data_IF_187313622121
#
_entry.id   IF_187313622121
#
_cell.length_a   1.000
_cell.length_b   1.000
_cell.length_c   1.000
_cell.angle_alpha   90.00
_cell.angle_beta   90.00
_cell.angle_gamma   90.00
#
_symmetry.space_group_name_H-M   'P 1'
#
loop_
_entity.id
_entity.type
_entity.pdbx_description
1 polymer ?
#
# COMPACT_ATOMS: atom_id res chain seq x y z
N UNK A 1 -6.68 17.06 11.34
CA UNK A 1 -5.20 16.97 11.02
C UNK A 1 -4.72 15.49 10.70
N UNK A 2 -5.16 14.21 11.36
CA UNK A 2 -4.91 12.78 10.75
C UNK A 2 -5.41 12.86 9.57
N UNK A 3 -6.00 12.77 9.00
CA UNK A 3 -6.26 12.56 7.24
C UNK A 3 -5.32 13.01 6.31
N UNK A 4 -5.01 14.56 6.77
CA UNK A 4 -4.16 15.38 5.57
C UNK A 4 -2.83 14.77 6.34
N UNK A 5 -2.28 14.07 7.44
CA UNK A 5 -1.12 14.01 7.49
C UNK A 5 -0.94 12.34 6.93
N UNK A 6 -2.06 11.56 6.80
CA UNK A 6 -2.05 10.16 6.37
C UNK A 6 -1.68 10.62 4.45
N UNK A 7 -2.62 11.22 4.14
CA UNK A 7 -2.77 11.61 2.68
C UNK A 7 -1.41 11.79 1.90
N UNK A 8 -0.46 13.03 2.80
CA UNK A 8 0.52 13.67 2.87
C UNK A 8 1.91 12.33 2.48
N UNK A 9 1.96 11.41 3.36
CA UNK A 9 2.88 10.74 4.10
C UNK A 9 2.73 9.29 2.58
N UNK A 10 1.29 9.54 2.32
CA UNK A 10 0.91 8.62 1.07
C UNK A 10 1.87 9.08 -0.37
N UNK A 11 1.26 10.88 -0.45
CA UNK A 11 1.89 11.23 -1.76
C UNK A 11 3.12 11.75 -1.84
N UNK A 12 4.07 11.75 -0.64
CA UNK A 12 5.69 11.88 -0.30
C UNK A 12 6.20 10.01 -0.60
N UNK A 13 5.44 9.31 -0.26
CA UNK A 13 5.81 8.12 -0.58
C UNK A 13 6.16 7.91 -2.30
N UNK A 14 4.69 8.09 -3.05
CA UNK A 14 4.24 7.67 -4.33
C UNK A 14 5.51 8.63 -4.96
N UNK A 15 5.41 9.92 -4.75
CA UNK A 15 6.63 10.64 -5.41
C UNK A 15 8.12 9.94 -5.48
N UNK A 16 8.21 9.97 -3.54
CA UNK A 16 9.47 8.96 -3.95
C UNK A 16 10.06 7.76 -4.64
N UNK A 17 8.79 6.75 -4.58
CA UNK A 17 8.73 5.53 -5.49
C UNK A 17 9.06 5.70 -6.75
N UNK A 18 8.17 6.79 -7.43
CA UNK A 18 7.87 7.15 -8.72
C UNK A 18 9.64 7.66 -9.22
N UNK A 19 10.11 8.30 -8.29
CA UNK A 19 11.59 9.14 -9.07
C UNK A 19 13.01 8.43 -8.36
N UNK A 20 12.89 7.03 -7.20
CA UNK A 20 13.61 6.06 -7.92
C UNK A 20 13.32 5.30 -8.91
N UNK A 21 11.95 5.08 -9.09
CA UNK A 21 11.74 4.29 -10.47
C UNK A 21 12.63 4.83 -11.82
N UNK A 22 12.17 5.90 -11.79
CA UNK A 22 13.09 6.88 -12.79
C UNK A 22 14.77 6.79 -12.63
N UNK A 23 15.09 7.05 -11.42
CA UNK A 23 16.79 6.96 -11.33
C UNK A 23 17.14 5.22 -12.07
N UNK A 24 16.22 4.77 -11.31
CA UNK A 24 16.73 2.76 -11.87
C UNK A 24 16.52 2.67 -13.18
N UNK A 25 15.26 2.94 -13.82
CA UNK A 25 15.47 3.14 -15.25
C UNK A 25 16.57 3.65 -16.11
N UNK A 26 17.13 4.88 -16.09
CA UNK A 26 18.12 5.76 -16.00
C UNK A 26 19.61 5.05 -16.23
N UNK A 27 19.73 4.95 -15.07
CA UNK A 27 20.93 3.55 -14.49
C UNK A 27 20.84 2.78 -15.79
N UNK A 28 19.82 1.70 -15.99
CA UNK A 28 19.59 0.70 -16.58
C UNK A 28 19.24 0.74 -17.83
N UNK A 29 19.13 2.17 -18.27
CA UNK A 29 19.12 2.89 -19.65
C UNK A 29 18.11 2.23 -20.43
N UNK A 30 16.88 1.51 -19.59
CA UNK A 30 15.83 0.81 -19.85
C UNK A 30 14.48 2.43 -19.76
N UNK A 31 14.58 3.83 -19.81
CA UNK A 31 13.51 4.64 -20.03
C UNK A 31 12.36 4.18 -21.46
N UNK A 32 11.12 4.17 -20.42
CA UNK A 32 9.78 4.19 -21.21
C UNK A 32 9.01 4.93 -21.15
N UNK A 33 8.50 5.88 -21.62
CA UNK A 33 7.71 6.78 -21.50
C UNK A 33 6.17 5.60 -20.89
N UNK A 34 5.89 4.36 -21.72
CA UNK A 34 4.61 4.07 -21.54
C UNK A 34 5.09 3.45 -19.61
N UNK A 35 6.21 2.79 -19.54
CA UNK A 35 6.69 2.29 -18.43
C UNK A 35 6.08 3.56 -17.32
N UNK A 36 6.64 4.65 -17.41
CA UNK A 36 6.29 5.73 -16.40
C UNK A 36 5.06 6.57 -16.36
N UNK A 37 3.99 6.00 -17.45
CA UNK A 37 2.36 7.04 -17.58
C UNK A 37 1.90 5.40 -17.07
N UNK A 38 2.20 4.49 -16.85
CA UNK A 38 1.27 3.21 -16.08
C UNK A 38 1.72 3.27 -14.86
N UNK A 39 3.38 3.24 -14.14
CA UNK A 39 3.41 3.56 -12.62
C UNK A 39 2.76 4.70 -12.20
N UNK A 40 2.93 6.02 -12.69
CA UNK A 40 1.70 7.21 -12.64
C UNK A 40 0.22 6.86 -12.31
N UNK A 41 -0.18 6.11 -13.31
CA UNK A 41 -1.51 5.64 -13.33
C UNK A 41 -2.24 5.38 -12.06
N UNK A 42 -1.12 4.28 -11.55
CA UNK A 42 -0.91 3.00 -10.25
C UNK A 42 -0.98 4.27 -8.94
N UNK A 43 -0.09 5.07 -8.79
CA UNK A 43 0.17 6.10 -7.53
C UNK A 43 -1.73 6.77 -8.05
N UNK A 44 -2.32 7.42 -8.81
CA UNK A 44 -3.44 8.19 -8.75
C UNK A 44 -4.32 6.75 -8.02
N UNK A 45 -4.41 5.78 -8.41
CA UNK A 45 -5.38 5.05 -7.55
C UNK A 45 -5.58 5.03 -6.69
N UNK A 46 -3.71 4.27 -5.99
CA UNK A 46 -3.04 4.46 -4.52
C UNK A 46 -3.98 5.60 -3.70
N UNK A 47 -3.65 6.72 -4.41
CA UNK A 47 -4.58 8.39 -3.88
C UNK A 47 -5.75 8.03 -3.58
N UNK A 48 -6.23 7.70 -4.89
CA UNK A 48 -7.74 7.46 -4.66
C UNK A 48 -8.23 6.67 -3.53
N UNK A 49 -7.68 5.31 -3.46
CA UNK A 49 -8.41 3.98 -2.65
C UNK A 49 -7.66 4.56 -1.11
N UNK A 50 -6.67 5.37 -0.93
CA UNK A 50 -6.62 6.12 0.46
C UNK A 50 -7.57 7.48 0.84
N UNK A 51 -8.04 8.23 -0.12
CA UNK A 51 -8.92 8.93 0.24
C UNK A 51 -10.24 8.18 0.20
N UNK A 52 -10.87 7.86 -0.51
CA UNK A 52 -11.87 6.24 -0.05
C UNK A 52 -11.53 5.89 1.17
N UNK A 53 -10.59 5.23 2.07
CA UNK A 53 -10.48 4.40 2.84
C UNK A 53 -10.61 5.60 4.22
N UNK A 54 -10.26 7.17 4.09
CA UNK A 54 -10.54 7.92 4.85
C UNK A 54 -12.18 8.88 4.98
N UNK A 55 -12.60 8.42 3.56
CA UNK A 55 -13.75 8.93 3.63
C UNK A 55 -14.88 8.22 4.37
N UNK A 56 -14.56 6.66 4.05
CA UNK A 56 -14.83 5.41 5.05
C UNK A 56 -15.35 5.40 6.20
N UNK A 57 -13.86 5.42 7.22
CA UNK A 57 -13.57 6.23 8.52
C UNK A 57 -14.61 7.38 8.71
N UNK A 58 -14.80 8.08 8.19
CA UNK A 58 -15.90 9.36 8.72
C UNK A 58 -17.20 9.23 8.56
N UNK A 59 -17.51 8.25 7.45
CA UNK A 59 -18.78 8.01 7.26
C UNK A 59 -19.61 7.29 8.37
N UNK A 60 -18.33 6.19 8.74
CA UNK A 60 -18.41 5.01 9.91
C UNK A 60 -19.03 5.43 11.46
N UNK A 61 -17.94 6.58 11.42
CA UNK A 61 -17.97 7.67 12.74
C UNK A 61 -19.18 8.66 12.57
N UNK A 62 -19.68 9.15 11.73
CA UNK A 62 -20.90 9.69 11.93
C UNK A 62 -22.19 8.54 11.79
N UNK A 63 -22.35 7.88 11.15
CA UNK A 63 -23.32 6.46 11.39
C UNK A 63 -23.19 6.23 12.83
N UNK A 64 -21.91 6.07 13.61
CA UNK A 64 -22.07 5.53 14.79
C UNK A 64 -22.52 6.55 15.77
N UNK A 65 -22.56 7.35 15.69
CA UNK A 65 -23.61 8.42 16.50
C UNK A 65 -24.73 8.06 16.30
N UNK A 66 -25.56 8.18 15.15
CA UNK A 66 -26.63 7.70 14.47
C UNK A 66 -27.53 7.00 15.61
N UNK A 67 -26.43 5.25 15.02
CA UNK A 67 -26.82 3.90 16.19
C UNK A 67 -26.52 4.18 17.23
N UNK A 68 -26.34 5.13 18.18
CA UNK A 68 -25.75 5.23 19.49
C UNK A 68 -24.57 3.95 19.75
N UNK A 69 -23.62 3.84 19.24
CA UNK A 69 -22.38 2.99 19.28
C UNK A 69 -21.06 4.06 18.51
N UNK A 70 -20.62 5.01 19.08
CA UNK A 70 -19.43 5.62 18.63
C UNK A 70 -18.60 5.05 18.60
N UNK A 71 -18.14 4.49 19.89
CA UNK A 71 -16.77 3.61 20.48
C UNK A 71 -16.31 2.81 19.84
N UNK A 72 -17.87 1.57 18.95
CA UNK A 72 -17.39 0.87 18.17
C UNK A 72 -17.15 1.26 16.80
N UNK A 73 -17.70 2.30 16.36
CA UNK A 73 -18.14 3.12 15.04
C UNK A 73 -16.65 3.35 15.36
N UNK A 74 -15.82 4.18 16.12
CA UNK A 74 -14.43 4.93 16.25
C UNK A 74 -13.39 3.63 15.60
N UNK A 75 -13.42 2.45 16.47
CA UNK A 75 -12.47 1.58 16.37
C UNK A 75 -12.72 0.62 14.66
N UNK A 76 -13.89 0.68 14.14
CA UNK A 76 -14.21 -0.14 12.99
C UNK A 76 -13.74 1.06 12.03
N UNK A 77 -13.49 1.84 12.14
CA UNK A 77 -13.73 3.28 11.08
C UNK A 77 -11.44 3.05 10.97
N UNK A 78 -10.94 3.35 11.94
CA UNK A 78 -9.76 3.38 12.30
C UNK A 78 -9.31 2.29 11.79
N UNK A 79 -10.01 1.61 11.77
CA UNK A 79 -8.55 -0.63 11.54
C UNK A 79 -8.90 0.14 10.41
N UNK A 80 -10.44 0.20 9.37
CA UNK A 80 -10.13 0.12 8.22
C UNK A 80 -9.39 0.98 7.52
N UNK A 81 -9.36 2.49 7.91
CA UNK A 81 -8.62 3.18 7.39
C UNK A 81 -7.04 3.07 7.67
N UNK A 82 -6.39 2.66 8.78
CA UNK A 82 -5.61 2.43 9.02
C UNK A 82 -4.65 1.54 8.44
N UNK A 83 -5.73 0.06 8.07
CA UNK A 83 -5.37 -1.17 6.92
C UNK A 83 -4.79 -0.54 5.75
N UNK A 84 -5.40 -0.03 5.09
CA UNK A 84 -5.41 0.70 4.11
C UNK A 84 -4.07 1.20 3.65
N UNK A 85 -3.86 2.45 4.67
CA UNK A 85 -2.67 3.01 5.02
C UNK A 85 -1.57 2.26 5.17
N UNK A 86 -1.67 1.17 5.98
CA UNK A 86 -0.51 0.26 6.33
C UNK A 86 -0.15 -0.47 5.00
N UNK A 87 -0.97 -1.26 4.54
CA UNK A 87 -0.97 -1.54 3.26
C UNK A 87 -0.02 -0.38 1.91
N UNK A 88 -0.19 0.32 1.72
CA UNK A 88 0.19 1.02 0.80
C UNK A 88 1.40 1.61 1.33
N UNK A 89 1.84 1.68 2.37
CA UNK A 89 2.87 2.17 2.95
C UNK A 89 4.17 1.22 2.88
N UNK A 90 3.73 0.01 3.56
CA UNK A 90 4.14 -1.18 2.87
C UNK A 90 4.32 -1.15 1.52
N UNK A 91 3.79 -1.42 0.60
CA UNK A 91 4.17 -1.23 -0.73
C UNK A 91 4.87 -0.43 -1.45
N UNK A 92 4.82 0.81 -1.28
CA UNK A 92 5.92 2.15 -1.48
C UNK A 92 7.40 1.80 -0.86
N UNK A 93 7.44 1.46 0.46
CA UNK A 93 8.18 0.87 1.03
C UNK A 93 9.19 0.19 0.16
N UNK A 94 8.42 -0.95 0.10
CA UNK A 94 9.25 -2.14 -0.45
C UNK A 94 9.66 -1.99 -1.89
N UNK A 95 8.72 -1.09 -2.52
CA UNK A 95 9.15 -0.51 -4.20
C UNK A 95 10.09 -0.01 -4.44
N UNK A 96 10.44 1.31 -3.80
CA UNK A 96 11.62 2.22 -3.20
C UNK A 96 12.87 1.27 -2.82
N UNK A 97 12.87 0.50 -2.02
CA UNK A 97 14.22 -0.47 -1.81
C UNK A 97 14.12 -1.10 -2.86
N UNK A 98 13.18 -1.94 -3.68
CA UNK A 98 13.62 -2.87 -5.26
C UNK A 98 14.57 -1.80 -6.09
N UNK A 99 13.55 -0.67 -6.37
CA UNK A 99 14.28 0.47 -7.25
C UNK A 99 15.49 0.90 -7.15
N UNK A 100 16.28 0.94 -5.51
CA UNK A 100 17.43 1.10 -5.00
C UNK A 100 18.44 -0.06 -4.98
N UNK A 101 17.68 -1.40 -4.94
CA UNK A 101 18.71 -2.27 -4.84
C UNK A 101 18.79 -2.49 -6.76
N UNK A 102 17.89 -2.77 -7.16
CA UNK A 102 18.19 -2.79 -8.46
C UNK A 102 19.12 -1.51 -9.89
N UNK A 103 19.07 -0.40 -8.69
CA UNK A 103 20.21 0.61 -9.42
C UNK A 103 21.67 0.20 -8.77
N UNK A 104 21.55 -0.15 -7.61
CA UNK A 104 22.90 -0.49 -6.98
C UNK A 104 22.90 -1.75 -6.76
N UNK A 105 23.14 -3.09 -7.50
CA UNK A 105 23.47 -4.41 -7.11
C UNK A 105 24.45 -4.43 -6.06
N UNK A 106 25.23 -3.70 -5.74
CA UNK A 106 26.30 -4.20 -4.65
C UNK A 106 25.83 -3.72 -2.99
N UNK A 107 24.31 -3.37 -3.18
CA UNK A 107 23.52 -3.68 -1.94
C UNK A 107 23.23 -4.25 -1.15
N UNK A 108 24.09 -5.40 -1.13
CA UNK A 108 23.57 -6.62 -0.89
C UNK A 108 22.54 -6.79 0.57
N UNK A 109 22.97 -5.49 1.76
CA UNK A 109 21.66 -5.71 2.85
C UNK A 109 20.68 -4.96 2.64
N UNK A 110 20.30 -4.62 1.65
CA UNK A 110 19.19 -3.79 1.07
C UNK A 110 18.05 -4.91 0.21
N UNK A 111 18.90 -6.02 -0.48
CA UNK A 111 18.72 -6.65 -1.35
C UNK A 111 18.24 -7.87 -0.30
N UNK A 112 19.03 -8.12 0.97
CA UNK A 112 18.24 -9.11 1.87
C UNK A 112 16.88 -8.96 2.42
N UNK A 113 16.79 -7.80 3.00
CA UNK A 113 15.83 -6.82 3.04
C UNK A 113 13.85 -7.13 2.08
N UNK A 114 14.47 -6.76 1.15
CA UNK A 114 13.78 -7.05 -0.13
C UNK A 114 13.12 -8.54 0.42
N UNK A 115 14.23 -9.90 0.14
CA UNK A 115 14.08 -10.92 -0.10
C UNK A 115 12.60 -11.27 0.99
N UNK A 116 13.38 -10.93 2.33
CA UNK A 116 12.54 -11.14 3.55
C UNK A 116 10.82 -10.81 3.35
N UNK A 117 10.99 -9.28 2.90
CA UNK A 117 9.22 -8.35 2.82
C UNK A 117 8.48 -9.41 1.64
N UNK A 118 8.91 -9.72 0.69
CA UNK A 118 8.62 -10.54 -0.49
C UNK A 118 8.28 -11.78 -0.15
N UNK A 119 9.09 -12.61 0.92
CA UNK A 119 8.77 -13.79 1.22
C UNK A 119 7.04 -14.05 2.32
N UNK A 120 7.37 -12.69 3.10
CA UNK A 120 6.24 -12.15 4.31
C UNK A 120 5.34 -11.98 3.48
N UNK A 121 4.90 -11.24 2.53
CA UNK A 121 4.10 -11.17 1.78
C UNK A 121 3.35 -12.13 1.05
N UNK A 122 4.14 -13.21 0.10
CA UNK A 122 3.95 -13.96 -0.39
C UNK A 122 2.94 -15.41 0.45
N UNK A 123 3.38 -15.23 1.92
CA UNK A 123 2.90 -16.42 2.84
C UNK A 123 1.67 -15.74 2.58
N UNK A 124 1.44 -14.33 3.72
CA UNK A 124 -0.12 -13.89 3.60
C UNK A 124 -1.19 -14.05 2.74
N UNK A 125 -0.50 -13.94 1.27
CA UNK A 125 -1.50 -14.29 0.49
C UNK A 125 -1.88 -15.37 0.41
N UNK A 126 -1.06 -16.46 1.01
CA UNK A 126 -1.23 -18.10 0.62
C UNK A 126 -2.38 -17.92 1.35
N UNK A 127 -2.00 -17.47 2.98
CA UNK A 127 -2.96 -17.87 3.88
C UNK A 127 -4.29 -17.76 3.81
N UNK A 128 -4.49 -16.29 3.42
CA UNK A 128 -6.22 -15.71 2.81
C UNK A 128 -6.62 -16.50 1.44
N UNK A 129 -5.63 -17.03 0.49
CA UNK A 129 -6.13 -17.71 -0.55
C UNK A 129 -6.77 -19.23 0.16
N UNK A 130 -6.08 -19.94 1.16
CA UNK A 130 -6.65 -21.12 1.87
C UNK A 130 -7.89 -20.85 2.87
N UNK A 131 -8.01 -19.58 3.57
CA UNK A 131 -8.97 -19.57 4.25
C UNK A 131 -10.17 -19.22 3.34
N UNK A 132 -9.99 -18.69 2.27
CA UNK A 132 -11.38 -18.50 1.46
C UNK A 132 -11.37 -19.53 0.61
N UNK A 133 -10.64 -20.49 0.65
CA UNK A 133 -11.02 -22.02 -0.46
C UNK A 133 -11.68 -22.64 1.12
N UNK A 134 -11.12 -22.99 1.93
CA UNK A 134 -11.95 -23.32 3.05
C UNK A 134 -13.36 -23.30 3.30
N UNK A 135 -13.53 -21.84 3.72
CA UNK A 135 -14.95 -21.39 3.25
C UNK A 135 -15.92 -21.76 2.47
N UNK A 136 -15.40 -21.90 1.11
CA UNK A 136 -16.35 -22.17 0.01
C UNK A 136 -16.83 -23.78 0.07
N UNK A 137 -15.77 -24.65 0.61
CA UNK A 137 -16.28 -26.05 0.64
C UNK A 137 -17.02 -26.38 1.93
N UNK A 138 -17.33 -25.52 2.70
CA UNK A 138 -17.97 -25.91 4.34
C UNK A 138 -19.64 -25.84 3.87
N UNK A 139 -20.05 -24.86 2.74
CA UNK A 139 -21.29 -24.82 2.21
C UNK A 139 -21.90 -25.76 1.38
N UNK A 140 -21.50 -27.18 1.16
CA UNK A 140 -21.80 -28.20 0.28
C UNK A 140 -22.73 -28.62 0.92
#
# INVERSE_FOLDING_TARGET
>A
MKYVIMLAIVVGLAIADFVTGIIKAAINRDISSQKMRIGGLHKIMELLVMTTACGLEIGIRELGKYYQAPQLAEIAGAFAAGAVFAYILSMEIISILENYVEANPEAKWAAGIVKKLRVFQQQKEKEEHNDSADQQSGEG
#
